data_IF_501591886999
#
_entry.id   IF_501591886999
#
_cell.length_a   1.000
_cell.length_b   1.000
_cell.length_c   1.000
_cell.angle_alpha   90.00
_cell.angle_beta   90.00
_cell.angle_gamma   90.00
#
_symmetry.space_group_name_H-M   'P 1'
#
loop_
_entity.id
_entity.type
_entity.pdbx_description
1 polymer ?
#
# COMPACT_ATOMS: atom_id res chain seq x y z
N UNK A 1 -8.32 9.42 18.31
CA UNK A 1 -7.70 8.18 17.84
C UNK A 1 -6.95 7.41 17.98
N UNK A 2 -6.43 6.29 18.10
CA UNK A 2 -5.12 5.71 18.76
C UNK A 2 -4.56 5.09 17.90
N UNK A 3 -3.26 4.84 18.41
CA UNK A 3 -2.21 4.17 17.09
C UNK A 3 -2.60 2.83 16.20
N UNK A 4 -3.56 2.28 17.05
CA UNK A 4 -4.43 0.97 16.49
C UNK A 4 -5.28 1.10 15.20
N UNK A 5 -5.85 2.36 15.69
CA UNK A 5 -6.71 2.89 14.49
C UNK A 5 -5.95 3.29 13.62
N UNK A 6 -5.22 4.01 13.35
CA UNK A 6 -4.39 4.40 12.28
C UNK A 6 -3.91 3.17 11.57
N UNK A 7 -3.38 2.83 12.02
CA UNK A 7 -2.50 1.17 11.61
C UNK A 7 -3.54 0.48 10.70
N UNK A 8 -4.92 0.30 10.98
CA UNK A 8 -6.20 -0.40 10.70
C UNK A 8 -6.32 0.27 9.07
N UNK A 9 -6.29 1.37 9.45
CA UNK A 9 -6.39 2.53 7.84
C UNK A 9 -5.82 2.39 7.35
N UNK A 10 -4.51 2.14 7.88
CA UNK A 10 -3.29 1.60 6.17
C UNK A 10 -3.03 0.38 5.76
N UNK A 11 -3.70 -0.59 6.78
CA UNK A 11 -4.03 -1.76 5.97
C UNK A 11 -4.92 -1.90 5.66
N UNK A 12 -6.88 -1.22 5.99
CA UNK A 12 -7.57 -1.50 4.65
C UNK A 12 -7.31 -0.43 3.89
N UNK A 13 -6.78 0.51 4.11
CA UNK A 13 -6.06 1.39 2.51
C UNK A 13 -5.40 0.59 1.15
N UNK A 14 -4.46 -0.39 1.90
CA UNK A 14 -3.68 -0.70 1.42
C UNK A 14 -4.41 -2.60 0.68
N UNK A 15 -3.79 -3.64 1.08
CA UNK A 15 -3.85 -5.06 1.02
C UNK A 15 -5.40 -5.52 1.72
N UNK A 16 -6.01 -5.06 2.72
CA UNK A 16 -6.80 -5.32 3.35
C UNK A 16 -8.04 -5.18 2.51
N UNK A 17 -8.68 -3.74 1.23
CA UNK A 17 -9.31 -3.95 0.75
C UNK A 17 -9.15 -4.49 -0.72
N UNK A 18 -8.54 -5.65 -0.89
CA UNK A 18 -8.15 -6.02 -1.98
C UNK A 18 -9.45 -7.00 -2.08
N UNK A 19 -10.18 -7.92 -1.48
CA UNK A 19 -11.22 -8.38 -1.88
C UNK A 19 -12.34 -8.19 -1.96
N UNK A 20 -12.73 -6.67 -1.50
CA UNK A 20 -13.43 -5.89 -2.07
C UNK A 20 -13.60 -5.50 -3.41
N UNK A 21 -12.51 -5.64 -4.42
CA UNK A 21 -12.20 -5.43 -5.22
C UNK A 21 -12.44 -6.40 -5.92
N UNK A 22 -12.64 -7.63 -5.53
CA UNK A 22 -12.53 -8.80 -6.38
C UNK A 22 -10.96 -10.09 -6.77
N UNK A 23 -10.09 -9.32 -5.66
CA UNK A 23 -8.97 -9.75 -5.70
C UNK A 23 -8.77 -10.78 -4.41
N UNK A 24 -7.57 -11.43 -4.41
CA UNK A 24 -6.72 -12.04 -3.02
C UNK A 24 -6.39 -10.15 -2.10
N UNK A 25 -6.65 -11.05 -1.13
CA UNK A 25 -5.83 -9.96 -0.18
C UNK A 25 -3.88 -10.16 -0.27
N UNK A 26 -3.53 -8.70 -0.68
CA UNK A 26 -2.03 -8.49 -1.32
C UNK A 26 -1.32 -8.22 0.04
N UNK A 27 0.01 -8.12 0.36
CA UNK A 27 0.59 -8.01 1.20
C UNK A 27 1.99 -7.90 0.41
N UNK A 28 2.77 -7.11 0.60
CA UNK A 28 4.63 -6.76 0.96
C UNK A 28 5.39 -8.10 1.40
N UNK A 29 4.60 -9.29 0.31
CA UNK A 29 5.13 -10.73 1.14
C UNK A 29 6.11 -11.74 0.23
N UNK A 30 6.52 -12.69 -0.04
CA UNK A 30 6.82 -13.73 -1.04
C UNK A 30 5.82 -14.33 -1.18
N UNK A 31 5.19 -14.51 -2.79
CA UNK A 31 4.26 -14.96 -3.56
C UNK A 31 3.22 -14.48 -3.43
N UNK A 32 2.86 -13.01 -3.04
CA UNK A 32 1.99 -12.04 -3.11
C UNK A 32 2.02 -11.31 -4.66
N UNK A 33 1.20 -10.85 -5.17
CA UNK A 33 1.36 -10.36 -6.66
C UNK A 33 2.29 -9.03 -6.34
N UNK A 34 2.75 -8.79 -7.56
CA UNK A 34 3.78 -7.70 -7.26
C UNK A 34 2.98 -6.08 -7.70
N UNK A 35 2.49 -6.09 -7.07
CA UNK A 35 1.77 -4.44 -7.01
C UNK A 35 2.26 -3.51 -6.29
N UNK A 36 3.44 -3.14 -6.03
CA UNK A 36 3.76 -1.95 -5.36
C UNK A 36 4.04 -0.46 -5.77
N UNK A 37 3.97 0.43 -4.75
CA UNK A 37 3.89 1.87 -4.69
C UNK A 37 5.00 2.66 -3.90
N UNK A 38 6.06 2.64 -4.24
CA UNK A 38 7.08 3.51 -3.97
C UNK A 38 6.86 4.76 -3.66
N UNK A 39 6.62 5.25 -2.28
CA UNK A 39 6.33 6.51 -1.90
C UNK A 39 7.54 6.79 -1.04
N UNK A 40 7.85 8.18 -1.04
CA UNK A 40 8.97 9.40 -0.27
C UNK A 40 8.10 9.25 1.25
N UNK A 41 8.22 8.32 2.04
CA UNK A 41 8.17 8.41 3.30
C UNK A 41 8.55 7.09 4.20
N UNK A 42 9.24 7.49 5.38
CA UNK A 42 9.83 6.57 5.90
C UNK A 42 9.25 5.30 6.82
N UNK A 43 7.75 5.60 6.76
CA UNK A 43 6.95 4.29 7.37
C UNK A 43 5.78 5.16 7.43
N UNK A 44 4.59 3.72 7.31
CA UNK A 44 3.21 4.11 6.95
C UNK A 44 2.64 5.19 7.63
N UNK A 45 2.97 5.58 9.06
CA UNK A 45 2.17 6.74 9.77
C UNK A 45 2.78 7.77 8.75
N UNK A 46 3.73 8.18 8.76
CA UNK A 46 4.68 9.48 7.81
C UNK A 46 3.91 9.39 6.49
N UNK A 47 3.95 8.42 5.68
CA UNK A 47 2.64 8.34 4.44
C UNK A 47 1.32 8.74 4.97
N UNK A 48 0.57 7.70 6.00
CA UNK A 48 -0.74 8.74 6.08
C UNK A 48 -0.78 9.97 6.14
N UNK A 49 0.23 10.70 7.08
CA UNK A 49 -0.14 12.16 7.61
C UNK A 49 0.48 13.47 6.80
N UNK A 50 1.58 12.93 5.93
CA UNK A 50 2.12 13.86 4.63
C UNK A 50 1.41 13.64 3.38
N UNK A 51 0.83 12.64 3.11
CA UNK A 51 0.33 12.24 1.72
C UNK A 51 1.48 12.36 0.84
N UNK A 52 2.43 11.85 0.34
CA UNK A 52 3.61 12.22 -0.20
C UNK A 52 3.20 11.37 -1.62
N UNK A 53 3.25 12.11 -3.04
CA UNK A 53 3.09 11.63 -4.43
C UNK A 53 3.44 9.95 -4.37
N UNK A 54 3.68 9.57 -4.97
CA UNK A 54 3.90 8.40 -5.66
C UNK A 54 4.69 8.71 -6.44
N UNK A 55 6.36 7.81 -6.19
CA UNK A 55 7.17 8.10 -7.12
C UNK A 55 7.33 7.10 -8.74
N UNK A 56 6.98 6.11 -8.16
CA UNK A 56 7.16 4.91 -8.27
C UNK A 56 5.77 3.49 -8.88
N UNK A 57 4.85 3.33 -9.61
CA UNK A 57 4.28 2.37 -9.71
C UNK A 57 4.49 0.96 -10.27
N UNK A 58 4.56 -0.24 -9.43
CA UNK A 58 4.40 -1.87 -10.12
C UNK A 58 3.34 -2.42 -10.32
N UNK A 59 2.49 -2.53 -11.64
CA UNK A 59 1.63 -3.52 -11.40
C UNK A 59 2.29 -5.08 -11.83
N UNK A 60 1.65 -5.58 -11.41
CA UNK A 60 1.79 -7.32 -11.62
C UNK A 60 3.37 -7.55 -12.08
N UNK A 61 4.38 -6.72 -11.64
CA UNK A 61 5.95 -6.66 -11.57
C UNK A 61 6.60 -5.75 -13.04
N UNK A 62 5.29 -5.04 -13.27
CA UNK A 62 5.61 -4.13 -14.09
C UNK A 62 5.51 -2.70 -14.00
N UNK A 63 7.01 -1.73 -14.35
CA UNK A 63 6.82 -0.64 -14.38
C UNK A 63 5.60 -0.39 -14.98
N UNK A 64 4.40 0.49 -14.56
CA UNK A 64 3.78 1.51 -15.06
C UNK A 64 3.98 3.12 -14.73
N UNK A 65 4.51 3.54 -13.38
CA UNK A 65 5.11 5.19 -13.78
C UNK A 65 6.45 4.99 -12.91
N UNK A 66 7.22 5.73 -13.25
CA UNK A 66 8.26 6.33 -12.91
C UNK A 66 9.46 6.88 -13.76
#
# INVERSE_FOLDING_TARGET
MRDEDLRRVVDIATGDSAPFAGLATNHLRVGDRADIVLVDAENAMDALVRTPLREVVIGRGRLLVG
#
